data_IF_518716245602
#
_entry.id   IF_518716245602
#
_cell.length_a   1.000
_cell.length_b   1.000
_cell.length_c   1.000
_cell.angle_alpha   90.00
_cell.angle_beta   90.00
_cell.angle_gamma   90.00
#
_symmetry.space_group_name_H-M   'P 1'
#
loop_
_entity.id
_entity.type
_entity.pdbx_description
1 polymer ?
#
# COMPACT_ATOMS: atom_id res chain seq x y z
N UNK A 1 -7.48 6.63 1.78
CA UNK A 1 -8.03 6.92 0.44
C UNK A 1 -7.86 6.59 -0.91
N UNK A 2 -6.39 6.21 -1.09
CA UNK A 2 -5.75 6.03 -2.32
C UNK A 2 -5.97 4.05 -2.76
N UNK A 3 -5.89 3.28 -1.87
CA UNK A 3 -6.51 2.21 -1.98
C UNK A 3 -7.97 1.47 -2.45
N UNK A 4 -8.50 2.06 -2.66
CA UNK A 4 -10.21 1.70 -3.31
C UNK A 4 -10.03 2.10 -4.81
N UNK A 5 -8.96 2.99 -5.27
CA UNK A 5 -8.96 3.37 -6.58
C UNK A 5 -8.30 2.16 -6.86
N UNK A 6 -6.66 1.45 -6.52
CA UNK A 6 -6.22 0.70 -6.75
C UNK A 6 -7.14 -0.45 -7.34
N UNK A 7 -7.86 -0.62 -6.48
CA UNK A 7 -8.88 -1.72 -6.19
C UNK A 7 -10.11 -1.84 -7.64
N UNK A 8 -10.72 -0.51 -8.08
CA UNK A 8 -11.69 -0.41 -8.53
C UNK A 8 -10.43 -0.52 -10.38
N UNK A 9 -9.25 -0.48 -10.17
CA UNK A 9 -8.76 -0.34 -11.41
C UNK A 9 -8.66 -1.77 -11.37
N UNK A 10 -8.08 -2.58 -10.78
CA UNK A 10 -8.06 -4.38 -10.48
C UNK A 10 -9.57 -4.64 -11.31
N UNK A 11 -10.74 -4.20 -10.66
CA UNK A 11 -12.21 -5.03 -10.68
C UNK A 11 -12.43 -4.50 -12.18
N UNK A 12 -11.98 -3.56 -12.65
CA UNK A 12 -12.27 -2.74 -13.79
C UNK A 12 -11.43 -3.82 -15.16
N UNK A 13 -9.98 -4.34 -14.79
CA UNK A 13 -9.21 -5.76 -15.21
C UNK A 13 -10.00 -6.54 -15.62
N UNK A 14 -10.32 -7.22 -14.58
CA UNK A 14 -10.98 -8.45 -13.79
C UNK A 14 -12.42 -8.55 -14.74
N UNK A 15 -12.82 -7.60 -14.99
CA UNK A 15 -14.08 -7.50 -16.31
C UNK A 15 -13.81 -7.92 -17.52
N UNK A 16 -12.64 -6.93 -17.85
CA UNK A 16 -12.03 -7.69 -18.99
C UNK A 16 -11.33 -9.13 -19.35
N UNK A 17 -10.78 -9.43 -18.27
CA UNK A 17 -10.45 -10.75 -18.22
C UNK A 17 -11.28 -11.73 -18.70
N UNK A 18 -12.98 -11.29 -18.58
CA UNK A 18 -13.43 -12.37 -18.90
C UNK A 18 -13.90 -12.17 -20.66
N UNK A 19 -13.07 -11.55 -21.15
CA UNK A 19 -13.16 -11.22 -22.87
C UNK A 19 -12.45 -12.50 -23.54
N UNK A 20 -13.15 -13.14 -24.67
CA UNK A 20 -12.50 -13.45 -25.95
C UNK A 20 -10.86 -13.58 -25.66
N UNK A 21 -10.41 -12.48 -26.34
CA UNK A 21 -9.23 -11.47 -26.33
C UNK A 21 -8.58 -10.68 -25.39
N UNK A 22 -7.87 -10.77 -24.44
CA UNK A 22 -7.42 -9.76 -23.68
C UNK A 22 -7.43 -8.35 -23.97
N UNK A 23 -7.97 -7.48 -23.84
CA UNK A 23 -7.45 -5.91 -24.51
C UNK A 23 -5.89 -5.67 -24.69
N UNK A 24 -5.23 -5.74 -23.55
CA UNK A 24 -3.95 -5.67 -23.65
C UNK A 24 -3.03 -6.50 -24.28
N UNK A 25 -3.27 -7.85 -25.07
CA UNK A 25 -2.72 -8.67 -25.59
C UNK A 25 -2.76 -8.09 -27.32
N UNK A 26 -3.15 -7.24 -27.36
CA UNK A 26 -2.92 -6.91 -29.27
C UNK A 26 -3.19 -5.01 -29.56
N UNK A 27 -2.52 -4.84 -30.38
CA UNK A 27 -2.73 -3.14 -30.40
C UNK A 27 -3.81 -3.18 -32.11
N UNK A 28 -4.64 -3.80 -31.89
CA UNK A 28 -5.22 -4.03 -32.95
C UNK A 28 -6.63 -3.36 -32.48
N UNK A 29 -7.16 -2.46 -31.55
CA UNK A 29 -7.95 -1.63 -30.89
C UNK A 29 -8.20 -0.09 -31.05
N UNK A 30 -9.11 0.84 -31.08
CA UNK A 30 -9.55 2.03 -31.23
C UNK A 30 -8.93 2.92 -30.33
N UNK A 31 -8.18 2.22 -29.37
CA UNK A 31 -7.38 3.35 -28.38
C UNK A 31 -5.84 3.77 -28.81
N UNK A 32 -5.68 2.01 -29.65
CA UNK A 32 -4.13 2.04 -29.74
C UNK A 32 -3.58 3.37 -30.97
N UNK A 33 -2.28 3.53 -30.76
CA UNK A 33 -2.02 4.04 -31.78
C UNK A 33 -1.09 3.30 -32.91
N UNK A 34 0.08 4.06 -33.88
CA UNK A 34 0.88 3.41 -35.06
C UNK A 34 1.66 3.14 -34.42
N UNK A 35 2.31 3.92 -33.11
CA UNK A 35 3.50 3.32 -32.53
C UNK A 35 3.18 2.22 -31.30
N UNK A 36 2.16 1.60 -31.04
CA UNK A 36 1.99 0.49 -30.64
C UNK A 36 2.52 -0.81 -31.17
N UNK A 37 2.64 -1.46 -30.50
CA UNK A 37 3.99 -3.04 -30.70
C UNK A 37 3.30 -4.15 -30.18
N UNK A 38 2.74 -4.91 -30.94
CA UNK A 38 2.54 -6.44 -30.67
C UNK A 38 3.77 -7.50 -30.54
N UNK A 39 4.23 -7.48 -29.58
CA UNK A 39 5.27 -8.14 -29.06
C UNK A 39 5.07 -9.94 -28.82
N UNK A 40 3.84 -9.98 -29.35
CA UNK A 40 3.35 -11.40 -29.29
C UNK A 40 3.77 -12.02 -30.56
N UNK A 41 3.72 -10.86 -31.54
CA UNK A 41 3.78 -11.67 -33.26
C UNK A 41 4.96 -11.59 -34.27
N UNK A 42 5.79 -10.90 -33.58
CA UNK A 42 7.63 -10.81 -34.00
C UNK A 42 7.71 -12.26 -34.20
N UNK A 43 7.92 -12.70 -34.95
CA UNK A 43 8.88 -13.61 -35.50
C UNK A 43 10.73 -13.28 -34.89
N UNK A 44 11.32 -13.91 -34.46
CA UNK A 44 12.70 -13.29 -33.66
C UNK A 44 13.82 -12.86 -35.07
N UNK A 45 13.38 -12.79 -36.32
CA UNK A 45 14.58 -12.79 -37.36
C UNK A 45 14.47 -10.74 -37.77
N UNK A 46 13.82 -9.86 -37.02
CA UNK A 46 14.03 -8.49 -37.65
C UNK A 46 14.94 -8.42 -36.06
N UNK A 47 16.38 -7.95 -36.07
CA UNK A 47 17.03 -7.51 -35.56
C UNK A 47 16.57 -5.79 -35.51
N UNK A 48 16.79 -6.33 -34.00
CA UNK A 48 16.40 -5.08 -33.02
C UNK A 48 17.21 -3.09 -33.74
N UNK A 49 16.46 -2.63 -34.88
CA UNK A 49 16.88 -1.33 -35.24
C UNK A 49 16.30 -0.65 -34.43
N UNK A 50 16.84 0.37 -33.28
CA UNK A 50 16.50 1.76 -32.39
C UNK A 50 15.10 1.85 -32.58
N UNK A 51 14.00 1.58 -32.41
CA UNK A 51 12.86 2.43 -32.44
C UNK A 51 13.06 2.61 -30.77
N UNK A 52 13.21 4.14 -30.38
CA UNK A 52 12.85 5.18 -29.38
C UNK A 52 11.43 5.13 -28.78
N UNK A 53 10.80 4.84 -29.85
CA UNK A 53 9.13 5.67 -29.29
C UNK A 53 8.21 4.25 -29.38
N UNK A 54 8.62 3.19 -29.58
CA UNK A 54 7.52 2.31 -29.58
C UNK A 54 6.70 2.18 -28.31
N UNK A 55 5.41 1.60 -27.85
CA UNK A 55 4.46 1.40 -26.75
C UNK A 55 4.17 0.11 -26.71
N UNK A 56 4.22 -0.73 -25.33
CA UNK A 56 3.08 -1.87 -25.54
C UNK A 56 2.17 -1.52 -25.77
N UNK A 57 0.99 -2.87 -25.98
CA UNK A 57 -0.91 -2.66 -26.47
C UNK A 57 -1.10 -2.33 -24.68
N UNK A 58 0.08 -3.03 -23.97
CA UNK A 58 -0.39 -2.77 -22.00
C UNK A 58 -0.44 -1.23 -21.61
N UNK A 59 0.89 -0.56 -21.91
CA UNK A 59 1.22 0.47 -21.92
C UNK A 59 -0.31 1.12 -22.47
N UNK A 60 -0.71 1.45 -23.53
CA UNK A 60 -1.40 1.82 -24.27
C UNK A 60 -2.97 2.00 -23.50
N UNK A 61 -3.34 0.34 -23.46
CA UNK A 61 -4.52 0.05 -22.76
C UNK A 61 -4.36 0.78 -21.24
N UNK A 62 -3.61 0.72 -20.65
CA UNK A 62 -3.10 1.67 -19.24
C UNK A 62 -3.58 3.01 -19.75
N UNK A 63 -2.61 3.74 -20.22
CA UNK A 63 -2.84 5.15 -20.33
C UNK A 63 -3.50 5.66 -21.31
N UNK A 64 -4.17 4.67 -21.75
CA UNK A 64 -5.34 5.75 -23.33
C UNK A 64 -6.69 5.11 -22.71
N UNK A 65 -6.76 3.70 -22.60
CA UNK A 65 -8.16 3.24 -22.72
C UNK A 65 -8.51 3.13 -21.12
N UNK A 66 -7.82 2.55 -20.07
CA UNK A 66 -8.23 3.12 -18.88
C UNK A 66 -8.57 4.10 -18.15
N UNK A 67 -7.08 5.07 -18.21
CA UNK A 67 -7.13 6.28 -17.65
C UNK A 67 -7.59 7.14 -18.47
N UNK A 68 -7.72 7.20 -19.70
CA UNK A 68 -7.10 8.55 -20.96
C UNK A 68 -6.53 9.13 -19.93
N UNK A 69 -5.35 9.31 -19.86
CA UNK A 69 -4.79 10.39 -19.26
C UNK A 69 -4.66 11.40 -19.46
N UNK A 70 -4.57 12.55 -19.20
CA UNK A 70 -4.87 13.71 -19.73
C UNK A 70 -3.17 14.31 -19.75
N UNK A 71 -2.99 15.89 -20.46
CA UNK A 71 -1.66 16.37 -20.68
C UNK A 71 -0.99 16.82 -18.91
N UNK A 72 -1.76 16.86 -17.77
CA UNK A 72 -0.93 17.29 -16.77
C UNK A 72 -2.36 17.41 -15.76
N UNK A 73 -2.01 17.72 -14.39
CA UNK A 73 -2.70 18.06 -12.97
C UNK A 73 -3.61 18.71 -13.73
N UNK A 74 -3.44 20.03 -14.29
CA UNK A 74 -3.99 20.87 -14.47
C UNK A 74 -5.32 21.14 -15.57
N UNK A 75 -5.38 19.61 -15.97
CA UNK A 75 -6.33 19.10 -17.06
C UNK A 75 -7.14 17.82 -16.17
N UNK A 76 -7.75 18.51 -15.91
CA UNK A 76 -8.66 16.89 -15.41
C UNK A 76 -9.43 16.04 -15.75
N UNK A 77 -10.31 16.98 -16.56
CA UNK A 77 -10.83 15.94 -17.94
C UNK A 77 -11.98 15.74 -17.55
N UNK A 78 -12.48 14.69 -18.03
CA UNK A 78 -14.20 14.26 -17.95
C UNK A 78 -13.34 12.85 -17.00
N UNK A 79 -14.78 12.38 -16.20
CA UNK A 79 -14.82 11.15 -15.33
C UNK A 79 -15.12 10.04 -15.82
N UNK A 80 -14.20 8.97 -15.52
CA UNK A 80 -13.87 7.81 -16.39
C UNK A 80 -15.28 6.99 -16.09
N UNK A 81 -16.37 6.87 -16.44
CA UNK A 81 -17.30 6.10 -15.63
C UNK A 81 -17.59 4.45 -15.63
N UNK A 82 -16.31 3.66 -16.41
CA UNK A 82 -16.49 2.65 -16.10
C UNK A 82 -15.38 2.59 -14.97
N UNK A 83 -14.97 3.01 -14.36
CA UNK A 83 -13.73 3.23 -13.06
C UNK A 83 -14.88 3.85 -11.88
N UNK A 84 -15.51 5.19 -12.22
CA UNK A 84 -16.95 5.26 -11.19
C UNK A 84 -17.71 3.92 -11.24
N UNK A 85 -18.12 3.37 -11.82
CA UNK A 85 -18.75 1.96 -11.79
C UNK A 85 -18.07 0.89 -10.86
N UNK A 86 -16.91 0.89 -11.12
CA UNK A 86 -15.92 -0.19 -10.36
C UNK A 86 -15.86 0.64 -8.93
N UNK A 87 -16.05 1.59 -8.99
CA UNK A 87 -15.55 1.94 -7.86
C UNK A 87 -16.51 2.20 -6.48
N UNK A 88 -18.25 2.76 -7.16
CA UNK A 88 -19.15 2.50 -6.51
C UNK A 88 -19.58 0.88 -5.95
N UNK A 89 -18.96 0.05 -6.57
CA UNK A 89 -19.08 -1.75 -6.55
C UNK A 89 -17.95 -1.71 -5.59
N UNK A 90 -16.57 -1.76 -5.56
CA UNK A 90 -15.98 -1.64 -4.34
C UNK A 90 -16.35 -0.93 -2.89
N UNK A 91 -17.04 0.50 -2.45
CA UNK A 91 -16.76 0.93 -1.99
C UNK A 91 -18.52 0.02 -0.88
N UNK A 92 -19.29 -0.23 -1.71
CA UNK A 92 -20.44 -0.88 -1.56
C UNK A 92 -19.68 -2.54 -0.96
N UNK A 93 -19.10 -3.33 -1.54
CA UNK A 93 -18.10 -4.33 -0.57
C UNK A 93 -17.38 -3.75 0.63
N UNK A 94 -16.89 -2.80 0.53
CA UNK A 94 -15.95 -2.20 1.64
C UNK A 94 -16.77 -2.51 2.72
N UNK A 95 -18.07 -1.80 2.30
CA UNK A 95 -19.08 -1.11 3.84
C UNK A 95 -20.03 -2.23 4.15
N UNK A 96 -20.34 -3.34 3.28
CA UNK A 96 -21.04 -4.71 4.00
C UNK A 96 -19.99 -5.43 4.58
N UNK A 97 -18.70 -5.15 4.47
CA UNK A 97 -17.39 -6.29 5.08
C UNK A 97 -17.59 -5.59 6.38
N UNK A 98 -17.47 -4.58 6.18
CA UNK A 98 -16.91 -3.94 7.64
C UNK A 98 -18.41 -3.41 8.17
N UNK A 99 -19.28 -3.64 8.18
CA UNK A 99 -20.44 -2.81 8.80
C UNK A 99 -21.03 -3.00 10.24
N UNK A 100 -20.72 -4.76 10.80
CA UNK A 100 -20.74 -4.74 12.24
C UNK A 100 -19.21 -5.04 12.63
N UNK A 101 -18.46 -4.41 12.39
CA UNK A 101 -16.83 -4.23 12.74
C UNK A 101 -16.44 -5.58 12.72
N UNK A 102 -16.01 -6.15 13.82
CA UNK A 102 -14.70 -6.85 13.53
C UNK A 102 -15.39 -8.66 13.50
N UNK A 103 -16.88 -8.49 14.06
CA UNK A 103 -17.87 -9.59 13.79
C UNK A 103 -17.83 -9.95 12.44
N UNK A 104 -17.83 -8.86 11.86
CA UNK A 104 -18.19 -9.58 10.39
C UNK A 104 -17.09 -9.48 9.37
N UNK A 105 -16.24 -8.73 9.91
CA UNK A 105 -14.63 -8.56 8.78
C UNK A 105 -14.05 -10.07 9.03
N UNK A 106 -13.77 -10.19 10.45
CA UNK A 106 -13.38 -11.54 11.16
C UNK A 106 -14.23 -12.66 10.47
N UNK A 107 -15.15 -12.62 9.73
CA UNK A 107 -15.77 -13.39 9.09
C UNK A 107 -15.48 -13.69 7.30
N UNK A 108 -15.32 -12.55 7.11
CA UNK A 108 -14.90 -12.20 5.60
C UNK A 108 -13.71 -12.27 5.63
N UNK A 109 -12.01 -12.17 6.39
CA UNK A 109 -11.11 -12.31 6.52
C UNK A 109 -10.78 -14.18 6.16
N UNK A 110 -11.50 -14.64 6.31
CA UNK A 110 -11.39 -15.76 6.68
C UNK A 110 -10.99 -16.78 4.96
N UNK A 111 -11.73 -15.67 4.21
CA UNK A 111 -11.83 -16.45 2.60
C UNK A 111 -10.94 -15.40 1.72
N UNK A 112 -10.97 -14.37 2.28
CA UNK A 112 -10.05 -12.96 1.92
C UNK A 112 -8.70 -12.41 2.11
N UNK A 113 -8.35 -12.95 3.22
CA UNK A 113 -7.14 -13.21 3.63
C UNK A 113 -6.31 -14.45 3.22
N UNK A 114 -6.67 -15.37 3.04
CA UNK A 114 -6.03 -17.33 2.73
C UNK A 114 -6.56 -17.50 1.28
N UNK A 115 -7.12 -16.62 0.99
CA UNK A 115 -7.32 -17.39 -0.88
C UNK A 115 -6.52 -16.82 -1.82
N UNK A 116 -6.01 -14.99 -1.45
CA UNK A 116 -4.54 -15.02 -1.85
C UNK A 116 -3.43 -15.79 -1.89
N UNK A 117 -2.88 -16.69 -0.15
CA UNK A 117 -2.17 -17.69 -0.62
C UNK A 117 -2.07 -18.95 -1.85
N UNK A 118 -3.39 -19.06 -1.54
CA UNK A 118 -3.73 -20.17 -3.02
C UNK A 118 -3.01 -19.85 -4.22
N UNK A 119 -3.74 -18.43 -4.44
CA UNK A 119 -3.31 -18.21 -5.66
C UNK A 119 -2.01 -17.33 -6.27
N UNK A 120 -1.57 -17.27 -4.94
CA UNK A 120 -0.31 -16.85 -4.95
C UNK A 120 1.05 -18.66 -5.06
N UNK A 121 0.25 -19.37 -4.35
CA UNK A 121 0.71 -20.67 -4.66
C UNK A 121 0.83 -21.12 -5.81
N UNK A 122 -0.43 -21.23 -6.51
CA UNK A 122 -0.89 -21.32 -8.70
C UNK A 122 0.25 -20.37 -9.13
N UNK A 123 0.38 -18.56 -8.68
CA UNK A 123 0.84 -18.06 -9.46
C UNK A 123 2.45 -18.20 -9.64
N UNK A 124 2.78 -19.11 -8.36
CA UNK A 124 4.88 -19.00 -8.37
C UNK A 124 4.83 -20.77 -8.71
N UNK A 125 3.95 -21.56 -8.65
CA UNK A 125 4.47 -22.87 -9.98
C UNK A 125 4.34 -22.74 -11.22
N UNK A 126 3.30 -21.80 -11.30
CA UNK A 126 3.19 -21.46 -13.05
C UNK A 126 4.37 -20.40 -13.26
N UNK A 127 4.89 -19.45 -12.56
CA UNK A 127 6.05 -18.67 -12.77
C UNK A 127 7.42 -18.99 -12.81
N UNK A 128 7.46 -20.03 -11.82
CA UNK A 128 9.01 -21.14 -11.93
C UNK A 128 8.59 -21.99 -12.94
N UNK A 129 7.30 -22.75 -13.70
CA UNK A 129 7.72 -23.45 -14.72
C UNK A 129 7.76 -22.70 -16.12
N UNK A 130 7.51 -21.56 -16.45
CA UNK A 130 8.14 -20.91 -18.00
C UNK A 130 9.53 -20.67 -18.13
N UNK A 131 9.56 -20.65 -19.30
CA UNK A 131 11.22 -20.65 -19.93
C UNK A 131 11.77 -19.05 -19.62
N UNK A 132 13.22 -18.96 -18.78
CA UNK A 132 13.64 -17.82 -18.54
C UNK A 132 13.20 -17.41 -17.14
N UNK A 133 12.33 -18.23 -16.14
CA UNK A 133 11.66 -17.76 -15.26
C UNK A 133 13.29 -18.06 -13.84
N UNK A 134 13.96 -18.52 -14.64
CA UNK A 134 15.75 -18.72 -13.58
C UNK A 134 16.45 -16.85 -13.70
N UNK A 135 16.10 -16.48 -14.93
CA UNK A 135 16.78 -15.47 -15.07
C UNK A 135 16.47 -14.60 -13.91
N UNK A 136 14.97 -14.36 -13.84
CA UNK A 136 14.44 -13.98 -13.16
C UNK A 136 14.55 -13.86 -11.42
N UNK A 137 14.56 -15.48 -11.14
CA UNK A 137 14.81 -15.97 -9.50
C UNK A 137 15.97 -15.46 -9.31
N UNK A 138 17.29 -15.30 -10.24
CA UNK A 138 18.67 -15.11 -10.30
C UNK A 138 18.62 -13.42 -10.30
N UNK A 139 17.69 -12.49 -10.69
CA UNK A 139 17.84 -11.41 -10.80
C UNK A 139 17.22 -10.86 -9.54
N UNK A 140 16.70 -11.99 -8.89
CA UNK A 140 15.75 -11.74 -7.80
C UNK A 140 16.95 -11.66 -6.77
N UNK A 141 17.60 -12.76 -6.36
CA UNK A 141 18.42 -13.32 -4.82
C UNK A 141 19.68 -12.70 -5.26
N UNK A 142 20.56 -12.31 -6.44
CA UNK A 142 21.51 -12.55 -6.51
C UNK A 142 22.04 -11.20 -5.86
N UNK A 143 22.99 -10.96 -4.97
CA UNK A 143 23.24 -9.87 -4.29
C UNK A 143 24.44 -8.89 -4.66
N UNK A 144 24.30 -7.59 -4.55
CA UNK A 144 25.24 -6.65 -5.28
C UNK A 144 25.46 -6.10 -3.87
N UNK A 145 26.88 -6.67 -3.15
CA UNK A 145 27.41 -6.80 -1.75
C UNK A 145 27.10 -5.16 -1.63
N UNK A 146 27.93 -4.42 -2.97
CA UNK A 146 28.21 -2.91 -2.99
C UNK A 146 27.37 -1.78 -2.44
N UNK A 147 25.94 -2.43 -3.14
CA UNK A 147 25.11 -1.66 -2.56
C UNK A 147 24.53 -1.39 -1.29
N UNK A 148 25.09 -2.67 -0.73
CA UNK A 148 25.19 -2.70 0.77
C UNK A 148 26.15 -1.67 1.85
N UNK A 149 26.75 -0.55 1.12
CA UNK A 149 27.89 0.22 1.54
C UNK A 149 26.58 1.48 1.55
N UNK A 150 25.58 1.67 0.09
CA UNK A 150 25.00 2.83 -0.06
C UNK A 150 23.60 3.12 1.46
N UNK A 151 23.86 4.17 2.12
CA UNK A 151 22.62 4.49 3.21
C UNK A 151 21.28 4.00 2.21
N UNK A 152 21.01 4.61 1.21
CA UNK A 152 19.69 4.11 0.78
C UNK A 152 19.37 2.88 1.13
N UNK A 153 19.45 2.10 0.93
CA UNK A 153 19.28 0.58 0.71
C UNK A 153 18.44 0.62 2.22
N UNK A 154 19.36 0.84 3.20
CA UNK A 154 19.09 0.63 4.22
C UNK A 154 17.69 1.53 4.99
N UNK A 155 17.35 2.53 4.12
CA UNK A 155 16.46 3.57 4.34
C UNK A 155 15.24 3.24 3.75
N UNK A 156 15.35 2.36 2.67
CA UNK A 156 14.63 1.93 1.85
C UNK A 156 14.28 0.14 2.40
N UNK A 157 14.87 -0.02 2.70
CA UNK A 157 14.74 -1.28 3.81
C UNK A 157 13.36 -1.35 5.20
N UNK A 158 14.24 0.30 5.89
CA UNK A 158 13.64 0.40 6.83
C UNK A 158 11.65 0.90 7.05
N UNK A 159 11.94 2.04 6.04
CA UNK A 159 10.63 2.56 5.75
C UNK A 159 9.79 1.54 5.19
N UNK A 160 10.08 0.78 4.30
CA UNK A 160 8.91 -0.98 4.00
C UNK A 160 8.85 -1.69 4.79
N UNK A 161 9.66 -2.15 5.95
CA UNK A 161 9.09 -2.65 6.87
C UNK A 161 8.37 -1.74 8.15
N UNK A 162 8.17 -0.51 8.10
CA UNK A 162 7.30 -0.26 8.48
C UNK A 162 6.14 0.38 7.79
N UNK A 163 6.04 0.48 6.83
CA UNK A 163 4.88 0.18 5.89
C UNK A 163 4.07 -0.97 5.77
N UNK A 164 4.79 -2.07 5.73
CA UNK A 164 4.41 -3.29 5.89
C UNK A 164 3.86 -3.76 6.73
N UNK A 165 4.20 -3.67 7.94
CA UNK A 165 3.29 -3.84 9.22
C UNK A 165 2.60 -2.68 9.70
N UNK A 166 2.30 -2.00 8.69
CA UNK A 166 1.31 -0.63 9.44
C UNK A 166 1.78 0.10 10.54
N UNK A 167 2.83 0.04 11.21
CA UNK A 167 3.48 0.44 11.96
C UNK A 167 3.45 2.07 12.70
N UNK A 168 2.74 2.84 13.91
CA UNK A 168 2.47 4.04 14.13
C UNK A 168 0.65 4.52 12.61
N UNK A 169 0.07 3.39 12.36
CA UNK A 169 -0.90 3.84 11.77
C UNK A 169 -2.14 3.71 12.58
N UNK A 170 -2.35 2.89 13.99
CA UNK A 170 -2.62 2.57 14.86
C UNK A 170 -3.62 1.15 14.47
N UNK A 171 -3.24 0.24 13.29
CA UNK A 171 -3.99 -0.51 12.63
C UNK A 171 -4.22 -1.89 14.10
N UNK A 172 -2.61 -2.13 14.19
CA UNK A 172 -2.22 -3.22 15.07
C UNK A 172 -3.09 -2.99 16.88
N UNK A 173 -2.72 -1.72 17.46
CA UNK A 173 -4.05 -1.01 18.20
C UNK A 173 -4.93 -1.52 18.41
N UNK A 174 -5.78 -1.35 17.01
CA UNK A 174 -6.84 -1.16 17.36
C UNK A 174 -7.67 -2.96 16.69
N UNK A 175 -6.74 -3.72 16.24
CA UNK A 175 -6.59 -4.94 16.12
C UNK A 175 -6.82 -5.44 17.55
N UNK A 176 -5.46 -5.49 18.14
CA UNK A 176 -5.45 -6.01 19.64
C UNK A 176 -6.27 -5.53 21.21
N UNK A 177 -7.02 -4.21 20.52
CA UNK A 177 -7.88 -4.09 21.41
C UNK A 177 -9.12 -5.02 21.44
N UNK A 178 -9.46 -5.89 20.40
CA UNK A 178 -10.38 -6.96 20.31
C UNK A 178 -10.16 -8.03 20.64
N UNK A 179 -8.84 -8.24 21.24
CA UNK A 179 -8.41 -9.69 21.61
C UNK A 179 -8.71 -9.62 22.41
N UNK A 180 -9.03 -11.09 23.98
CA UNK A 180 -9.13 -11.20 25.11
C UNK A 180 -7.77 -10.89 25.87
N UNK A 181 -7.89 -10.22 27.07
CA UNK A 181 -7.05 -9.74 27.82
C UNK A 181 -6.15 -11.12 27.93
N UNK A 182 -6.01 -12.23 28.63
CA UNK A 182 -5.14 -13.45 28.67
C UNK A 182 -4.70 -13.64 27.04
N UNK A 183 -4.32 -13.11 26.28
CA UNK A 183 -4.36 -13.66 24.80
C UNK A 183 -2.87 -13.79 24.85
N UNK A 184 -1.89 -14.99 24.22
CA UNK A 184 -0.59 -14.87 23.74
C UNK A 184 0.50 -14.15 23.01
N UNK A 185 -0.02 -12.42 22.67
CA UNK A 185 0.11 -12.10 22.23
C UNK A 185 1.65 -11.76 21.51
N UNK A 186 2.64 -11.60 22.37
CA UNK A 186 3.82 -12.20 22.50
C UNK A 186 3.97 -13.37 20.99
N UNK A 187 3.38 -14.70 20.83
CA UNK A 187 3.61 -15.47 19.85
C UNK A 187 3.17 -14.96 19.08
N UNK A 188 1.74 -14.13 18.83
CA UNK A 188 0.95 -14.12 17.63
C UNK A 188 2.06 -12.85 17.21
N UNK A 189 2.76 -11.83 17.73
CA UNK A 189 3.66 -10.78 16.88
C UNK A 189 4.82 -11.40 16.66
N UNK A 190 5.09 -12.77 16.81
CA UNK A 190 6.43 -13.21 16.15
C UNK A 190 5.70 -14.32 14.85
N UNK A 191 4.22 -14.65 14.74
CA UNK A 191 4.02 -15.09 13.61
C UNK A 191 3.52 -14.18 12.74
N UNK A 192 3.19 -13.04 13.10
CA UNK A 192 3.06 -12.21 12.00
C UNK A 192 4.30 -12.03 11.44
N UNK A 193 5.08 -11.22 11.97
CA UNK A 193 6.57 -10.96 11.68
C UNK A 193 7.23 -11.70 10.59
N UNK A 194 7.36 -13.31 11.25
CA UNK A 194 7.27 -14.72 9.64
C UNK A 194 6.69 -14.66 8.76
N UNK A 195 4.99 -14.54 9.19
CA UNK A 195 4.49 -14.89 7.96
C UNK A 195 4.44 -13.33 7.03
N UNK A 196 4.34 -12.17 7.41
CA UNK A 196 4.17 -10.87 6.47
C UNK A 196 5.68 -10.65 5.99
N UNK A 197 6.70 -11.60 6.33
CA UNK A 197 7.92 -10.98 5.69
C UNK A 197 8.36 -12.55 4.35
N UNK A 198 7.72 -13.30 5.14
CA UNK A 198 7.66 -14.56 4.75
C UNK A 198 6.45 -14.50 3.38
N UNK A 199 5.93 -14.20 3.44
CA UNK A 199 5.02 -13.59 2.39
C UNK A 199 5.87 -12.89 1.14
N UNK A 200 5.76 -12.19 1.68
CA UNK A 200 6.56 -10.68 0.19
C UNK A 200 8.08 -11.65 -0.29
N UNK A 201 8.44 -12.14 0.55
CA UNK A 201 9.85 -13.58 -0.09
C UNK A 201 9.17 -14.08 -1.06
N UNK A 202 8.01 -15.14 -0.67
CA UNK A 202 7.57 -15.81 -1.91
C UNK A 202 6.77 -15.04 -2.90
N UNK A 203 6.12 -13.83 -2.71
CA UNK A 203 5.46 -12.33 -3.51
C UNK A 203 6.78 -12.29 -5.08
N UNK A 204 7.77 -12.00 -4.16
CA UNK A 204 9.06 -11.99 -4.80
C UNK A 204 9.63 -13.28 -6.08
N UNK A 205 9.56 -14.14 -5.43
CA UNK A 205 9.81 -15.54 -6.34
C UNK A 205 8.26 -15.15 -7.94
N UNK A 206 7.27 -15.55 -7.18
CA UNK A 206 5.99 -15.31 -8.01
C UNK A 206 6.20 -14.20 -9.07
N UNK A 207 6.34 -12.97 -8.58
CA UNK A 207 6.67 -11.71 -9.97
C UNK A 207 7.79 -11.69 -10.37
N UNK A 208 8.92 -11.90 -9.86
CA UNK A 208 10.45 -11.93 -11.18
C UNK A 208 10.49 -13.09 -11.62
N UNK A 209 9.79 -14.31 -11.48
CA UNK A 209 9.74 -15.34 -12.43
C UNK A 209 9.24 -15.09 -13.54
N UNK A 210 7.52 -14.45 -13.14
CA UNK A 210 6.97 -13.99 -14.61
C UNK A 210 7.44 -13.05 -15.36
N UNK A 211 8.44 -12.25 -14.59
CA UNK A 211 9.23 -10.67 -15.31
C UNK A 211 10.58 -11.45 -16.28
N UNK A 212 10.76 -12.48 -15.56
CA UNK A 212 12.15 -13.14 -16.14
C UNK A 212 11.71 -13.98 -17.63
N UNK A 213 10.52 -14.66 -17.12
CA UNK A 213 9.59 -15.03 -18.81
C UNK A 213 9.37 -13.91 -19.68
N UNK A 214 9.12 -12.73 -18.97
CA UNK A 214 8.69 -11.70 -20.11
C UNK A 214 9.87 -11.00 -20.81
N UNK A 215 11.22 -10.87 -19.87
CA UNK A 215 12.42 -10.21 -20.39
C UNK A 215 13.32 -11.57 -21.48
N UNK A 216 13.09 -13.05 -21.01
CA UNK A 216 13.37 -13.97 -21.70
C UNK A 216 12.61 -13.50 -23.50
N UNK A 217 11.55 -13.63 -23.48
CA UNK A 217 10.82 -13.48 -24.34
C UNK A 217 11.02 -12.56 -25.61
N UNK A 218 11.08 -11.28 -24.83
CA UNK A 218 11.19 -10.19 -25.62
C UNK A 218 13.24 -9.89 -25.89
N UNK A 219 13.89 -10.83 -25.06
CA UNK A 219 15.34 -10.81 -25.24
C UNK A 219 15.95 -9.34 -24.73
N UNK A 220 15.41 -8.89 -23.39
CA UNK A 220 15.58 -7.08 -22.88
C UNK A 220 16.05 -7.77 -21.74
N UNK A 221 17.50 -6.60 -21.04
CA UNK A 221 17.29 -7.56 -19.34
C UNK A 221 16.20 -6.84 -18.74
N UNK A 222 16.25 -8.04 -17.29
CA UNK A 222 14.86 -7.76 -16.72
C UNK A 222 14.50 -5.85 -16.01
N UNK A 223 15.75 -5.42 -15.51
CA UNK A 223 15.60 -3.91 -15.28
C UNK A 223 14.53 -3.46 -16.21
N UNK A 224 14.78 -3.36 -17.86
CA UNK A 224 13.81 -2.67 -18.49
C UNK A 224 12.36 -3.00 -18.61
N UNK A 225 11.83 -4.47 -17.91
CA UNK A 225 10.72 -4.92 -17.55
C UNK A 225 9.99 -4.58 -16.45
N UNK A 226 11.16 -4.37 -15.52
CA UNK A 226 11.01 -3.79 -14.40
C UNK A 226 9.99 -3.01 -13.79
N UNK A 227 8.99 -2.74 -13.85
CA UNK A 227 8.05 -1.68 -13.47
C UNK A 227 7.63 -1.14 -11.81
N UNK A 228 7.63 0.22 -11.05
CA UNK A 228 7.40 0.58 -10.05
C UNK A 228 5.99 1.02 -9.97
N UNK A 229 5.32 0.64 -8.68
CA UNK A 229 4.11 0.83 -8.16
C UNK A 229 2.88 0.71 -9.00
N UNK A 230 1.90 1.21 -9.64
CA UNK A 230 0.97 0.96 -9.95
C UNK A 230 1.20 -0.12 -11.98
N UNK A 231 2.54 0.60 -12.77
CA UNK A 231 2.91 0.23 -13.84
C UNK A 231 3.06 -1.39 -13.84
N UNK A 232 3.51 -1.75 -12.50
CA UNK A 232 3.70 -3.11 -12.06
C UNK A 232 2.73 -4.06 -12.22
N UNK A 233 1.91 -3.72 -11.67
CA UNK A 233 0.59 -4.33 -11.56
C UNK A 233 -0.04 -4.22 -12.62
N UNK A 234 -0.15 -3.04 -13.69
CA UNK A 234 -1.29 -3.09 -14.56
C UNK A 234 -0.52 -2.35 -16.03
N UNK A 235 0.69 -3.08 -16.00
CA UNK A 235 0.95 -3.05 -17.07
C UNK A 235 2.26 -3.70 -17.18
N UNK A 236 3.07 -4.67 -17.02
CA UNK A 236 4.09 -5.12 -16.98
C UNK A 236 3.58 -6.43 -16.88
N UNK A 237 3.05 -7.30 -15.40
CA UNK A 237 2.13 -8.24 -15.35
C UNK A 237 1.15 -8.95 -16.27
N UNK A 238 -0.18 -7.97 -16.81
CA UNK A 238 -1.04 -7.95 -17.45
C UNK A 238 -0.16 -8.68 -18.83
N UNK A 239 0.91 -7.81 -19.23
CA UNK A 239 1.41 -8.15 -20.38
C UNK A 239 2.28 -9.30 -20.53
N UNK A 240 2.98 -9.63 -19.49
CA UNK A 240 3.52 -11.09 -18.95
C UNK A 240 2.44 -12.10 -18.85
N UNK A 241 1.17 -12.19 -18.74
CA UNK A 241 0.00 -12.83 -18.44
C UNK A 241 -0.48 -13.09 -20.23
N UNK A 242 -0.59 -12.04 -21.15
CA UNK A 242 -0.99 -12.04 -22.03
C UNK A 242 -0.02 -12.98 -23.02
N UNK A 243 1.09 -13.41 -22.83
CA UNK A 243 1.90 -14.28 -23.87
C UNK A 243 2.05 -15.68 -22.63
N UNK A 244 1.04 -15.85 -21.83
CA UNK A 244 1.15 -17.23 -21.59
C UNK A 244 -0.43 -18.10 -22.04
N UNK A 245 -0.09 -19.16 -21.85
CA UNK A 245 -1.36 -20.58 -22.54
C UNK A 245 -2.20 -20.01 -21.61
N UNK A 246 -3.78 -20.39 -21.69
CA UNK A 246 -5.09 -19.54 -21.22
C UNK A 246 -5.09 -18.15 -20.54
N UNK A 247 -4.77 -17.04 -20.84
CA UNK A 247 -3.83 -16.11 -20.62
C UNK A 247 -5.45 -15.35 -19.56
N UNK A 248 -6.28 -15.66 -19.75
CA UNK A 248 -7.46 -15.63 -18.93
C UNK A 248 -7.57 -16.16 -17.88
N UNK A 249 -7.39 -17.12 -17.75
CA UNK A 249 -7.20 -17.80 -16.35
C UNK A 249 -6.03 -16.94 -15.52
N UNK A 250 -4.67 -16.58 -15.89
CA UNK A 250 -3.81 -16.10 -14.99
C UNK A 250 -4.09 -14.77 -14.88
N UNK A 251 -4.70 -14.25 -15.61
CA UNK A 251 -5.44 -12.72 -15.22
C UNK A 251 -6.51 -12.49 -14.38
N UNK A 252 -7.62 -13.68 -14.45
CA UNK A 252 -8.62 -13.47 -13.05
C UNK A 252 -8.07 -13.85 -11.90
N UNK A 253 -6.85 -15.25 -12.04
CA UNK A 253 -6.41 -15.27 -10.54
C UNK A 253 -5.52 -14.30 -9.96
N UNK A 254 -4.80 -13.47 -11.11
CA UNK A 254 -3.97 -11.91 -10.75
C UNK A 254 -4.98 -11.53 -10.19
N UNK A 255 -6.10 -10.90 -11.31
CA UNK A 255 -6.45 -9.61 -10.00
C UNK A 255 -7.44 -9.94 -8.76
N UNK A 256 -8.06 -10.92 -9.15
CA UNK A 256 -8.94 -11.32 -7.99
C UNK A 256 -8.32 -11.56 -6.50
N UNK A 257 -6.80 -11.88 -6.80
CA UNK A 257 -5.81 -12.14 -5.85
C UNK A 257 -5.37 -10.62 -5.04
N UNK A 258 -5.56 -9.40 -6.12
CA UNK A 258 -5.00 -8.40 -5.61
C UNK A 258 -6.01 -7.43 -4.87
N UNK A 259 -7.50 -7.88 -5.68
CA UNK A 259 -8.59 -6.92 -4.97
C UNK A 259 -8.89 -7.60 -3.55
N UNK A 260 -8.36 -8.76 -3.31
CA UNK A 260 -8.53 -9.39 -2.06
C UNK A 260 -7.52 -9.19 -1.23
N UNK A 261 -6.32 -8.93 -1.51
CA UNK A 261 -5.30 -8.36 -0.34
C UNK A 261 -5.28 -6.96 -0.59
N UNK A 262 -6.00 -5.76 -1.75
CA UNK A 262 -6.53 -4.55 -1.23
C UNK A 262 -7.16 -4.34 -0.51
N UNK A 263 -8.28 -5.16 -0.21
CA UNK A 263 -9.52 -5.10 0.59
C UNK A 263 -9.34 -5.63 2.21
N UNK A 264 -8.34 -6.59 2.48
CA UNK A 264 -7.71 -6.74 3.72
C UNK A 264 -7.25 -4.98 4.33
N UNK A 265 -6.74 -4.85 3.80
CA UNK A 265 -6.01 -3.23 4.20
C UNK A 265 -7.01 -2.61 4.42
N UNK A 266 -7.78 -1.93 3.64
CA UNK A 266 -8.79 -1.00 3.66
C UNK A 266 -10.08 -1.20 4.85
N UNK A 267 -10.33 -2.87 4.96
CA UNK A 267 -11.18 -2.95 6.13
C UNK A 267 -10.41 -2.76 7.71
N UNK A 268 -9.21 -2.85 7.66
CA UNK A 268 -8.22 -2.52 8.76
C UNK A 268 -8.46 -0.60 9.16
N UNK A 269 -8.09 -0.05 7.85
CA UNK A 269 -7.93 1.35 7.99
C UNK A 269 -9.15 2.14 8.08
N UNK A 270 -10.24 1.49 7.69
CA UNK A 270 -11.62 2.16 8.06
C UNK A 270 -11.99 1.24 9.27
N UNK A 271 -11.59 0.20 9.94
CA UNK A 271 -11.94 0.21 11.27
C UNK A 271 -11.06 1.28 12.21
N UNK A 272 -9.96 1.45 12.02
CA UNK A 272 -9.58 2.00 13.01
C UNK A 272 -10.20 3.64 12.83
N UNK A 273 -10.82 4.28 12.00
CA UNK A 273 -11.22 5.41 11.94
C UNK A 273 -12.62 5.11 12.85
N UNK A 274 -13.46 3.89 12.57
CA UNK A 274 -14.60 3.90 13.07
C UNK A 274 -13.80 3.50 14.84
N UNK A 275 -12.98 2.62 15.28
CA UNK A 275 -12.95 2.26 16.81
C UNK A 275 -12.44 3.45 17.10
N UNK A 276 -11.54 4.66 17.09
CA UNK A 276 -10.91 5.50 17.14
C UNK A 276 -11.64 6.19 17.73
N UNK A 277 -13.14 7.05 17.06
CA UNK A 277 -14.48 7.55 16.53
C UNK A 277 -15.20 6.77 17.79
N UNK A 278 -15.85 5.26 18.06
CA UNK A 278 -16.31 4.39 18.91
C UNK A 278 -15.89 5.23 20.74
N UNK A 279 -14.46 4.85 20.43
CA UNK A 279 -14.07 5.46 21.90
C UNK A 279 -13.81 6.42 22.24
N UNK A 280 -13.29 7.27 21.36
CA UNK A 280 -13.74 8.74 21.75
C UNK A 280 -15.26 8.95 22.22
N UNK A 281 -16.56 8.54 21.18
CA UNK A 281 -17.49 9.25 21.46
C UNK A 281 -18.81 7.84 21.98
N UNK A 282 -18.42 6.97 22.86
CA UNK A 282 -19.09 6.01 23.42
C UNK A 282 -20.09 6.12 23.56
N UNK A 283 -21.17 6.87 24.52
CA UNK A 283 -22.52 6.91 24.73
C UNK A 283 -23.31 7.46 23.77
N UNK A 284 -23.02 7.79 22.70
CA UNK A 284 -23.67 8.19 21.60
C UNK A 284 -23.13 7.02 20.01
N UNK A 285 -21.87 6.49 20.32
CA UNK A 285 -21.49 5.82 19.21
C UNK A 285 -22.23 4.44 19.24
N UNK A 286 -21.81 3.66 20.40
CA UNK A 286 -22.24 2.51 21.25
C UNK A 286 -24.33 2.43 21.25
N UNK A 287 -24.50 3.17 20.29
CA UNK A 287 -26.47 3.17 20.16
C UNK A 287 -26.24 2.17 19.09
N UNK A 288 -27.60 1.26 19.09
CA UNK A 288 -28.06 0.67 17.83
C UNK A 288 -28.22 1.23 16.56
N UNK A 289 -27.35 1.05 15.75
CA UNK A 289 -27.42 1.58 14.38
C UNK A 289 -26.52 2.50 14.01
N UNK A 290 -26.05 3.63 15.15
CA UNK A 290 -25.63 4.64 14.68
C UNK A 290 -23.59 4.32 14.25
N UNK A 291 -23.32 3.08 14.44
CA UNK A 291 -22.03 2.37 13.94
C UNK A 291 -22.35 2.91 12.20
N UNK A 292 -22.88 1.92 11.74
CA UNK A 292 -23.60 1.54 10.49
C UNK A 292 -23.63 2.73 9.85
N UNK A 293 -24.75 3.73 10.57
CA UNK A 293 -24.61 5.09 10.03
C UNK A 293 -23.42 5.75 9.75
N UNK A 294 -22.80 6.19 10.39
CA UNK A 294 -21.55 7.00 10.74
C UNK A 294 -20.69 6.02 9.41
N UNK A 295 -20.44 5.02 9.71
CA UNK A 295 -19.48 4.44 8.69
C UNK A 295 -19.93 4.47 7.22
N UNK A 296 -21.22 4.48 6.99
CA UNK A 296 -21.90 4.80 5.82
C UNK A 296 -21.26 6.31 5.15
N UNK A 297 -21.86 7.18 6.11
CA UNK A 297 -21.61 8.85 5.63
C UNK A 297 -19.92 8.44 5.72
N UNK A 298 -19.31 8.20 6.56
CA UNK A 298 -17.76 8.08 6.06
C UNK A 298 -17.46 7.73 4.79
N UNK A 299 -17.64 6.47 3.92
CA UNK A 299 -17.71 5.77 3.25
C UNK A 299 -18.15 6.65 2.08
N UNK A 300 -19.19 7.51 2.05
CA UNK A 300 -19.96 8.35 1.32
C UNK A 300 -18.86 9.85 0.85
N UNK A 301 -18.35 10.15 1.91
CA UNK A 301 -17.55 11.26 2.04
C UNK A 301 -15.97 11.24 1.53
N UNK A 302 -15.44 9.46 1.77
CA UNK A 302 -14.54 9.05 1.14
C UNK A 302 -14.51 8.83 -0.46
N UNK A 303 -16.11 8.32 -0.94
CA UNK A 303 -15.93 8.30 -2.00
C UNK A 303 -16.25 9.58 -2.88
N UNK A 304 -16.81 10.27 -2.89
CA UNK A 304 -16.81 11.85 -2.87
C UNK A 304 -15.38 12.39 -3.23
N UNK A 305 -14.75 12.41 -2.06
CA UNK A 305 -13.54 12.88 -2.21
C UNK A 305 -12.29 12.20 -3.57
N UNK A 306 -12.69 10.87 -3.62
CA UNK A 306 -12.35 10.04 -4.80
C UNK A 306 -12.36 10.08 -5.85
N UNK A 307 -13.47 11.11 -6.37
CA UNK A 307 -13.85 11.34 -7.40
C UNK A 307 -13.09 12.05 -8.39
N UNK A 308 -12.50 12.99 -7.70
CA UNK A 308 -11.27 13.30 -8.62
C UNK A 308 -10.71 12.67 -9.10
N UNK A 309 -9.87 11.69 -8.02
CA UNK A 309 -9.09 10.62 -8.76
C UNK A 309 -9.52 10.21 -9.75
N UNK A 310 -10.72 9.57 -10.41
CA UNK A 310 -11.10 9.03 -11.50
C UNK A 310 -11.47 9.88 -12.51
N UNK A 311 -10.61 10.91 -12.45
CA UNK A 311 -11.01 11.47 -13.70
C UNK A 311 -9.64 11.70 -14.64
N UNK A 312 -9.95 11.79 -15.86
CA UNK A 312 -8.72 12.03 -17.31
C UNK A 312 -7.75 12.43 -16.26
N UNK A 313 -7.32 13.20 -15.33
CA UNK A 313 -6.03 13.64 -14.96
C UNK A 313 -6.00 13.36 -13.40
N UNK A 314 -6.81 12.63 -13.01
CA UNK A 314 -6.77 11.51 -12.00
C UNK A 314 -5.47 10.79 -11.40
N UNK A 315 -4.84 10.66 -12.40
CA UNK A 315 -3.54 9.70 -11.85
C UNK A 315 -2.56 10.48 -11.61
N UNK A 316 -2.53 12.08 -11.56
CA UNK A 316 -1.66 12.96 -11.63
C UNK A 316 -1.74 13.34 -10.01
N UNK A 317 -3.11 13.52 -9.19
CA UNK A 317 -3.51 13.15 -8.59
C UNK A 317 -3.31 12.25 -7.29
N UNK A 318 -3.88 11.11 -7.93
CA UNK A 318 -3.31 9.83 -7.24
C UNK A 318 -2.23 9.76 -6.97
N UNK A 319 -0.89 9.98 -7.46
CA UNK A 319 0.40 10.21 -7.57
C UNK A 319 1.04 10.95 -6.50
N UNK A 320 0.13 12.30 -6.65
CA UNK A 320 0.91 13.11 -5.43
C UNK A 320 0.63 12.75 -4.19
N UNK A 321 -1.04 12.30 -3.89
CA UNK A 321 -1.43 11.60 -2.54
C UNK A 321 -0.70 10.33 -2.29
N UNK A 322 -0.19 9.61 -3.25
CA UNK A 322 0.33 8.53 -2.85
C UNK A 322 1.84 8.87 -2.38
N UNK A 323 2.35 9.96 -2.91
CA UNK A 323 3.68 10.37 -2.80
C UNK A 323 3.92 11.31 -1.47
N UNK A 324 3.16 12.14 -1.51
CA UNK A 324 3.03 12.87 0.13
C UNK A 324 2.66 12.96 0.68
N UNK A 325 0.97 12.45 1.23
CA UNK A 325 0.12 11.75 1.90
C UNK A 325 -0.05 10.78 2.64
N UNK A 326 0.87 9.94 1.69
CA UNK A 326 1.09 8.10 2.34
C UNK A 326 2.47 8.22 2.35
N UNK A 327 3.43 8.92 2.68
CA UNK A 327 5.44 9.00 2.54
C UNK A 327 5.32 8.37 3.96
N UNK A 328 6.27 7.25 3.70
CA UNK A 328 7.07 7.09 5.25
C UNK A 328 7.59 7.66 5.66
N UNK A 329 8.00 8.77 5.57
CA UNK A 329 8.23 10.32 6.41
C UNK A 329 7.37 10.57 7.29
N UNK A 330 5.74 10.69 7.00
CA UNK A 330 4.68 10.72 7.89
C UNK A 330 4.52 9.70 9.03
N UNK A 331 4.78 8.15 8.37
CA UNK A 331 4.33 7.34 10.11
C UNK A 331 5.67 7.18 10.19
N UNK A 332 7.32 7.20 10.18
CA UNK A 332 8.20 7.01 10.61
C UNK A 332 8.29 8.04 11.83
N UNK A 333 7.94 9.63 11.53
CA UNK A 333 7.72 10.68 12.33
C UNK A 333 7.20 10.27 13.56
N UNK A 334 5.42 9.97 13.58
CA UNK A 334 4.97 9.20 14.19
C UNK A 334 5.53 8.09 15.08
N UNK A 335 5.97 6.97 14.38
CA UNK A 335 6.92 5.86 15.06
C UNK A 335 7.79 6.53 15.94
N UNK A 336 8.56 7.51 15.63
CA UNK A 336 9.58 8.56 16.63
C UNK A 336 8.69 8.91 18.25
N UNK A 337 7.73 9.26 18.11
CA UNK A 337 6.82 10.22 19.42
C UNK A 337 6.20 8.62 19.67
N UNK A 338 5.63 7.55 19.10
CA UNK A 338 5.02 6.77 19.74
C UNK A 338 6.21 5.89 20.90
N UNK A 339 7.20 5.44 20.13
CA UNK A 339 8.38 4.79 20.58
C UNK A 339 8.75 5.26 22.01
N UNK A 340 8.93 6.96 21.90
CA UNK A 340 9.32 7.47 22.78
C UNK A 340 8.57 7.56 24.28
N UNK A 341 7.37 8.03 23.44
CA UNK A 341 6.47 7.86 24.41
C UNK A 341 5.62 6.57 25.17
N UNK A 342 6.37 5.45 24.87
CA UNK A 342 6.09 3.74 25.38
C UNK A 342 7.51 3.64 26.10
N UNK A 343 8.42 3.88 25.55
CA UNK A 343 9.81 3.42 26.18
C UNK A 343 10.32 4.12 26.94
N UNK A 344 10.35 5.52 27.43
CA UNK A 344 10.69 6.33 28.13
C UNK A 344 9.32 7.16 29.47
N UNK A 345 8.73 7.32 28.40
CA UNK A 345 7.54 8.38 29.69
C UNK A 345 6.75 7.29 30.09
N UNK A 346 6.08 6.12 29.37
CA UNK A 346 5.48 5.23 30.03
C UNK A 346 5.95 4.42 30.63
N UNK A 347 7.34 4.04 29.92
CA UNK A 347 8.64 3.22 30.55
C UNK A 347 8.18 1.80 30.10
N UNK A 348 9.53 1.48 29.42
CA UNK A 348 9.86 -0.09 28.64
C UNK A 348 9.41 -1.10 30.25
N UNK A 349 9.98 -0.80 31.18
CA UNK A 349 9.61 -1.49 32.44
C UNK A 349 8.18 -1.99 32.83
N UNK A 350 7.43 -1.40 32.83
CA UNK A 350 6.29 -1.46 33.60
C UNK A 350 5.68 -1.89 32.43
N UNK A 351 5.77 -1.96 30.84
CA UNK A 351 5.22 -2.57 29.49
C UNK A 351 5.72 -4.05 29.72
N UNK A 352 6.87 -4.66 30.18
CA UNK A 352 7.55 -6.10 30.29
C UNK A 352 6.38 -6.86 31.38
N UNK A 353 6.58 -6.21 32.43
CA UNK A 353 5.32 -6.35 33.63
C UNK A 353 3.57 -6.26 32.97
N UNK A 354 3.55 -5.62 32.22
CA UNK A 354 2.31 -5.68 32.06
C UNK A 354 1.87 -7.04 30.68
N UNK A 355 2.92 -7.00 29.64
CA UNK A 355 3.04 -8.47 29.26
C UNK A 355 2.89 -9.46 29.48
N UNK A 356 4.14 -9.80 30.80
CA UNK A 356 4.12 -11.01 31.34
C UNK A 356 2.68 -10.81 32.16
N UNK A 357 1.52 -10.00 32.68
CA UNK A 357 0.50 -10.25 33.40
C UNK A 357 -0.31 -10.87 32.15
N UNK A 358 -0.75 -10.18 30.84
CA UNK A 358 -1.65 -10.52 30.03
C UNK A 358 -1.39 -11.40 29.49
N UNK A 359 0.25 -12.14 29.11
CA UNK A 359 0.51 -13.73 28.27
C UNK A 359 0.71 -14.32 28.83
N UNK A 360 1.34 -14.17 30.33
CA UNK A 360 2.18 -15.29 31.30
C UNK A 360 3.77 -15.36 30.71
N UNK A 361 4.01 -14.78 29.80
CA UNK A 361 5.34 -14.67 29.58
C UNK A 361 6.01 -13.56 29.75
N UNK A 362 7.38 -13.52 30.38
CA UNK A 362 8.37 -11.95 30.39
C UNK A 362 8.86 -11.68 29.08
N UNK A 363 8.78 -10.70 28.84
CA UNK A 363 9.37 -10.12 27.36
C UNK A 363 10.88 -10.47 27.60
N UNK A 364 11.46 -10.36 26.19
CA UNK A 364 13.16 -10.40 26.76
C UNK A 364 13.74 -9.25 26.58
N UNK A 365 14.63 -8.83 27.10
CA UNK A 365 15.23 -7.93 27.93
C UNK A 365 16.02 -7.05 26.14
N UNK A 366 15.98 -7.77 24.97
CA UNK A 366 16.09 -7.10 23.74
C UNK A 366 15.02 -6.44 23.19
N UNK A 367 13.97 -6.77 23.48
CA UNK A 367 13.19 -6.18 23.34
C UNK A 367 12.92 -4.24 23.81
N UNK A 368 13.17 -4.91 25.24
CA UNK A 368 13.26 -3.51 26.34
C UNK A 368 14.03 -2.75 25.38
N UNK A 369 15.66 -3.12 25.02
CA UNK A 369 16.36 -1.87 24.42
C UNK A 369 15.75 -1.71 23.02
N UNK A 370 15.20 -2.26 22.48
CA UNK A 370 14.46 -1.70 20.98
C UNK A 370 13.50 -0.66 21.12
N UNK A 371 12.32 -0.75 21.92
CA UNK A 371 11.71 0.36 22.34
C UNK A 371 12.14 1.34 22.86
N UNK A 372 13.29 1.47 23.30
CA UNK A 372 14.13 2.77 24.39
C UNK A 372 14.93 3.62 23.40
N UNK A 373 15.89 2.73 22.71
CA UNK A 373 17.02 2.83 21.83
C UNK A 373 16.12 2.51 20.42
N UNK A 374 16.91 1.40 19.96
CA UNK A 374 16.83 0.69 18.69
C UNK A 374 15.60 1.67 17.56
N UNK A 375 14.58 1.13 18.01
CA UNK A 375 13.35 1.77 17.51
C UNK A 375 13.05 3.53 16.98
N UNK A 376 13.17 3.71 18.11
CA UNK A 376 13.46 6.09 18.02
C UNK A 376 14.50 5.89 17.19
N UNK A 377 16.47 5.77 17.75
CA UNK A 377 16.70 6.09 16.49
C UNK A 377 17.24 5.47 14.84
N UNK A 378 16.35 4.58 14.92
CA UNK A 378 16.15 3.98 13.26
C UNK A 378 15.24 4.66 12.85
N UNK A 379 14.25 5.10 13.59
CA UNK A 379 13.08 5.51 13.00
C UNK A 379 12.90 7.21 12.59
N UNK A 380 13.87 7.77 13.89
CA UNK A 380 15.06 9.18 13.91
C UNK A 380 16.01 9.53 12.55
N UNK A 381 16.70 8.69 12.19
CA UNK A 381 17.68 8.53 11.58
C UNK A 381 16.70 8.36 10.22
N UNK A 382 16.12 7.53 9.78
CA UNK A 382 15.29 6.77 8.43
C UNK A 382 14.56 8.41 8.02
N UNK A 383 13.81 8.97 9.18
CA UNK A 383 13.13 9.97 8.82
C UNK A 383 13.93 11.22 8.57
N UNK A 384 14.59 11.73 8.86
CA UNK A 384 15.74 12.69 9.08
C UNK A 384 16.19 12.48 7.35
N UNK A 385 16.85 11.44 7.05
CA UNK A 385 17.38 10.53 5.84
C UNK A 385 16.57 11.05 4.58
N UNK A 386 14.84 11.17 5.03
CA UNK A 386 14.18 11.04 4.19
C UNK A 386 14.01 12.33 3.75
N UNK A 387 13.99 13.39 4.53
CA UNK A 387 14.11 14.68 4.49
C UNK A 387 15.35 15.22 3.36
N UNK A 388 16.21 14.59 4.10
CA UNK A 388 17.32 15.26 3.15
C UNK A 388 17.85 14.49 1.97
N UNK A 389 17.32 13.41 1.24
CA UNK A 389 16.81 13.12 -0.03
C UNK A 389 16.04 13.01 -0.20
N UNK A 390 15.01 14.50 -0.35
CA UNK A 390 13.86 14.40 -0.78
C UNK A 390 13.98 14.78 -2.26
N UNK A 391 13.30 14.55 -3.34
CA UNK A 391 13.03 14.68 -4.82
C UNK A 391 11.64 15.16 -4.73
N UNK A 392 11.62 16.11 -5.65
CA UNK A 392 10.39 16.42 -6.14
C UNK A 392 9.79 15.21 -7.17
N UNK A 393 8.18 15.40 -6.62
CA UNK A 393 7.37 14.04 -7.74
C UNK A 393 7.80 14.88 -9.32
N UNK A 394 7.42 13.61 -9.80
CA UNK A 394 7.67 13.64 -11.08
C UNK A 394 6.61 12.72 -11.71
N UNK A 395 6.10 12.78 -13.01
CA UNK A 395 5.31 11.88 -14.08
C UNK A 395 6.20 11.10 -14.59
N UNK A 396 6.57 9.56 -14.57
CA UNK A 396 7.02 9.50 -16.10
C UNK A 396 8.39 10.20 -16.55
N UNK A 397 8.88 10.79 -15.42
CA UNK A 397 10.16 11.57 -15.75
C UNK A 397 10.28 12.55 -16.56
N UNK A 398 9.25 12.35 -17.24
CA UNK A 398 8.77 13.80 -18.75
C UNK A 398 8.09 15.02 -17.70
N UNK A 399 6.77 15.05 -16.94
CA UNK A 399 6.30 15.32 -16.40
C UNK A 399 6.27 16.04 -14.95
N UNK A 400 6.49 17.60 -14.90
CA UNK A 400 7.12 18.06 -13.75
C UNK A 400 5.82 18.94 -13.13
N UNK A 401 5.52 18.64 -11.96
CA UNK A 401 4.16 19.56 -11.68
C UNK A 401 4.30 20.96 -10.96
N UNK A 402 3.56 21.72 -11.49
CA UNK A 402 3.39 23.01 -10.65
C UNK A 402 3.26 23.43 -9.42
N UNK A 403 4.28 24.26 -9.23
CA UNK A 403 4.86 24.92 -7.98
C UNK A 403 3.48 24.85 -7.07
N UNK A 404 2.41 24.79 -7.20
CA UNK A 404 0.92 24.95 -6.07
C UNK A 404 1.12 23.62 -5.85
N UNK A 405 1.01 22.40 -6.47
CA UNK A 405 0.72 21.14 -6.15
C UNK A 405 1.77 20.94 -5.72
N UNK A 406 3.49 21.01 -5.46
CA UNK A 406 4.50 20.51 -4.46
C UNK A 406 3.80 21.79 -3.01
N UNK A 407 3.61 22.99 -2.77
CA UNK A 407 2.74 23.08 -1.61
C UNK A 407 1.42 22.68 -1.24
N UNK A 408 0.75 22.44 -2.16
CA UNK A 408 -0.29 21.22 -1.28
C UNK A 408 0.36 19.75 -1.34
N UNK A 409 1.09 19.00 -1.75
CA UNK A 409 1.92 17.75 -1.45
C UNK A 409 1.89 18.03 -0.01
N UNK A 410 3.19 19.42 0.23
CA UNK A 410 3.66 19.61 1.70
C UNK A 410 2.50 19.88 2.66
N UNK A 411 1.19 20.26 2.53
CA UNK A 411 0.30 20.46 3.18
C UNK A 411 -0.47 19.32 3.55
N UNK A 412 -0.42 18.38 2.61
CA UNK A 412 -0.91 17.11 3.49
C UNK A 412 0.65 16.22 4.03
N UNK A 413 0.88 16.15 4.10
CA UNK A 413 2.05 15.73 4.98
C UNK A 413 2.56 15.96 6.08
N UNK A 414 2.40 17.59 6.21
CA UNK A 414 2.35 17.91 7.23
C UNK A 414 1.30 18.42 8.44
N UNK A 415 -0.15 18.01 7.67
CA UNK A 415 -1.35 17.72 8.48
C UNK A 415 -1.10 16.85 9.52
N UNK A 416 -0.36 15.67 8.84
CA UNK A 416 -0.76 14.36 10.29
C UNK A 416 0.52 14.60 11.01
N UNK A 417 1.89 14.82 10.44
CA UNK A 417 3.01 15.33 11.06
C UNK A 417 2.65 16.31 12.64
N UNK A 418 2.27 17.49 12.18
CA UNK A 418 1.99 18.99 13.14
C UNK A 418 0.91 18.50 13.81
N UNK A 419 0.06 17.34 13.89
CA UNK A 419 -1.32 17.17 14.50
C UNK A 419 -1.08 16.70 16.05
N UNK A 420 0.54 16.01 16.20
CA UNK A 420 0.97 15.62 17.49
C UNK A 420 1.58 17.03 18.15
N UNK A 421 2.50 17.64 17.89
CA UNK A 421 3.11 18.77 18.32
C UNK A 421 2.11 20.18 18.93
N UNK A 422 1.32 19.94 17.37
CA UNK A 422 -0.19 20.61 17.95
C UNK A 422 -1.18 20.24 18.73
N UNK A 423 -1.10 19.23 18.70
CA UNK A 423 -1.70 18.78 19.94
C UNK A 423 -1.35 19.28 21.66
N UNK A 424 0.23 18.92 21.69
CA UNK A 424 0.55 19.05 23.06
C UNK A 424 1.15 20.54 23.51
N UNK A 425 1.13 21.27 22.12
CA UNK A 425 0.93 22.72 22.40
C UNK A 425 -0.38 22.98 22.89
N UNK A 426 -1.65 22.95 22.33
CA UNK A 426 -2.59 23.50 22.82
C UNK A 426 -2.99 22.96 24.03
N UNK A 427 -2.61 21.03 24.51
CA UNK A 427 -2.84 20.95 26.01
C UNK A 427 -2.00 21.82 27.09
N UNK A 428 -1.11 22.45 26.61
CA UNK A 428 0.19 23.18 27.47
C UNK A 428 -0.82 24.80 27.70
N UNK A 429 -0.96 24.98 26.26
CA UNK A 429 -1.89 26.62 26.00
C UNK A 429 -2.93 26.57 27.07
N UNK A 430 -4.03 24.91 27.55
CA UNK A 430 -5.47 25.56 27.26
C UNK A 430 -5.81 24.66 29.41
N UNK A 431 -4.24 23.64 29.66
CA UNK A 431 -4.05 23.21 30.79
C UNK A 431 -4.47 24.34 32.07
N UNK A 432 -4.82 24.27 33.26
CA UNK A 432 -4.95 24.79 33.98
C UNK A 432 -3.78 24.42 34.95
N UNK A 433 -2.52 24.97 36.06
CA UNK A 433 -1.47 24.51 37.07
C UNK A 433 -0.53 25.05 36.23
N UNK A 434 0.92 24.75 37.43
CA UNK A 434 2.14 25.24 36.54
C UNK A 434 2.61 24.29 35.93
N UNK A 435 3.83 24.76 35.12
CA UNK A 435 4.19 24.00 33.97
C UNK A 435 4.80 22.53 34.37
N UNK A 436 5.40 22.36 35.41
CA UNK A 436 4.90 20.75 35.95
C UNK A 436 4.04 20.08 36.79
N UNK A 437 2.67 21.02 36.59
CA UNK A 437 0.88 20.14 36.90
C UNK A 437 0.72 19.59 35.81
N UNK A 438 1.30 20.49 34.75
CA UNK A 438 0.82 20.36 32.94
C UNK A 438 1.56 19.07 32.47
N UNK A 439 3.25 19.11 32.78
CA UNK A 439 3.51 18.02 32.29
C UNK A 439 3.36 16.65 32.95
N UNK A 440 2.69 16.66 34.05
CA UNK A 440 2.74 15.36 34.71
C UNK A 440 0.77 14.82 34.08
N UNK A 441 0.33 15.76 34.48
CA UNK A 441 -0.83 15.14 33.27
C UNK A 441 -0.80 14.71 32.18
N UNK A 442 -0.20 15.67 31.30
CA UNK A 442 0.23 15.03 29.73
C UNK A 442 1.08 13.27 29.65
N UNK A 443 1.53 13.08 30.82
CA UNK A 443 2.27 11.67 30.96
C UNK A 443 1.00 10.85 31.03
N UNK A 444 0.24 11.42 32.20
CA UNK A 444 -1.06 10.91 32.04
C UNK A 444 -2.00 10.28 30.98
N UNK A 445 -2.05 11.33 30.28
CA UNK A 445 -2.78 11.16 28.92
C UNK A 445 -2.20 10.10 28.24
N UNK A 446 -0.46 10.34 28.17
CA UNK A 446 0.25 9.84 27.10
C UNK A 446 -0.08 8.19 27.42
N UNK A 447 0.15 7.97 28.67
CA UNK A 447 -0.43 6.05 29.62
C UNK A 447 -2.07 6.03 29.39
#
# INVERSE_FOLDING_TARGET
MTYIIILSWALLYLAFSFSSQLPWASCNNYWNTDDCEDFSSKNASLQWINQTNSTSAATEFWERRVLAISGGIEELGSIRWEILLCLIVMWVICYFCIWKGVKSTGKVVYFTATFPYLMLIILLIRGLSLPGAQEGVMFYLLPEVSRLTDPQVWMDAGAQIFFSYSVGVGSLIVLGSYNKYNNNCYKDCLCLCLLNSGTSVVAGFAVFSVLGFMAHKHGVPIAEVAESGPGLAFIAYPQAVAMMPLPQLWSICFFVMLILLGLDTQFIAMEVVMTSIIDMFPKVMRRPGRREQFLLLFCLLCFFCQLVMITEGGMYIFQMFDYYACNGACILFLCVFETLAIGWIFGADRLVDIIKDMAGVRASPFFKICWRYITPLISLGTFICSLVKYQPLTFNRWYVYPEWAYVLGWVFSLSSILLVPGWILYKMATGTGTLGQKTQEMKFYIM
#
